data_IF_787437973741
#
_entry.id   IF_787437973741
#
_cell.length_a   1.000
_cell.length_b   1.000
_cell.length_c   1.000
_cell.angle_alpha   90.00
_cell.angle_beta   90.00
_cell.angle_gamma   90.00
#
_symmetry.space_group_name_H-M   'P 1'
#
loop_
_entity.id
_entity.type
_entity.pdbx_description
1 polymer ?
#
# COMPACT_ATOMS: atom_id res chain seq x y z
N UNK A 1 34.68 23.87 7.00
CA UNK A 1 35.76 25.23 6.04
C UNK A 1 35.00 25.72 4.81
N UNK A 2 34.24 26.82 4.59
CA UNK A 2 34.57 27.68 3.32
C UNK A 2 35.58 28.42 4.00
N UNK A 3 35.81 29.12 2.93
CA UNK A 3 37.45 29.85 2.47
C UNK A 3 38.41 29.19 3.60
N UNK A 4 39.34 28.88 2.37
CA UNK A 4 40.57 28.72 2.86
C UNK A 4 40.84 30.61 2.54
N UNK A 5 40.84 31.38 2.59
CA UNK A 5 40.92 32.45 2.35
C UNK A 5 42.21 33.33 2.13
N UNK A 6 42.79 32.72 1.92
CA UNK A 6 44.00 32.77 1.29
C UNK A 6 44.04 33.54 -0.14
N UNK A 7 43.55 32.71 -1.15
CA UNK A 7 43.70 32.63 -2.64
C UNK A 7 42.33 33.02 -3.72
N UNK A 8 41.39 33.02 -2.66
CA UNK A 8 40.19 33.35 -3.28
C UNK A 8 39.37 34.99 -3.43
N UNK A 9 38.93 35.24 -4.28
CA UNK A 9 38.93 36.82 -4.74
C UNK A 9 37.36 36.65 -4.29
N UNK A 10 37.00 37.98 -3.30
CA UNK A 10 35.77 38.25 -3.21
C UNK A 10 34.56 37.82 -3.63
N UNK A 11 34.83 37.94 -5.01
CA UNK A 11 33.70 37.94 -6.07
C UNK A 11 33.72 35.87 -6.12
N UNK A 12 34.49 35.59 -6.53
CA UNK A 12 34.31 33.70 -6.07
C UNK A 12 33.79 33.55 -5.22
N UNK A 13 34.05 34.03 -4.16
CA UNK A 13 33.05 33.69 -2.97
C UNK A 13 31.73 33.67 -2.86
N UNK A 14 31.59 35.25 -3.35
CA UNK A 14 29.88 35.50 -3.74
C UNK A 14 29.49 34.30 -4.47
N UNK A 15 29.96 34.23 -6.21
CA UNK A 15 29.21 33.19 -7.02
C UNK A 15 29.03 32.06 -6.55
N UNK A 16 30.05 31.70 -5.63
CA UNK A 16 29.52 30.22 -4.66
C UNK A 16 28.34 30.08 -3.78
N UNK A 17 28.08 31.61 -3.13
CA UNK A 17 27.19 31.22 -2.24
C UNK A 17 26.35 31.79 -3.13
N UNK A 18 25.84 32.38 -4.06
CA UNK A 18 24.67 32.14 -5.05
C UNK A 18 24.31 30.74 -5.69
N UNK A 19 25.19 30.18 -5.90
CA UNK A 19 25.14 28.79 -6.28
C UNK A 19 24.82 27.99 -5.18
N UNK A 20 24.70 27.96 -3.82
CA UNK A 20 24.59 27.52 -2.73
C UNK A 20 23.48 27.47 -2.16
N UNK A 21 23.27 28.86 -2.16
CA UNK A 21 21.77 29.44 -1.85
C UNK A 21 20.25 28.75 -3.31
N UNK A 22 20.82 28.71 -4.47
CA UNK A 22 19.89 28.28 -5.54
C UNK A 22 20.05 26.77 -4.79
N UNK A 23 20.80 26.21 -4.70
CA UNK A 23 20.49 24.72 -4.53
C UNK A 23 20.09 24.20 -2.96
N UNK A 24 20.32 25.24 -2.36
CA UNK A 24 19.04 24.96 -1.19
C UNK A 24 17.57 25.32 -1.36
N UNK A 25 17.10 26.19 -1.79
CA UNK A 25 16.03 26.70 -2.88
C UNK A 25 15.56 25.74 -3.18
N UNK A 26 16.37 24.61 -4.39
CA UNK A 26 15.99 23.83 -4.60
C UNK A 26 15.40 22.40 -4.29
N UNK A 27 16.21 22.29 -2.86
CA UNK A 27 16.22 20.94 -1.97
C UNK A 27 14.42 21.69 -1.14
N UNK A 28 14.65 22.83 -0.76
CA UNK A 28 13.30 22.96 -0.55
C UNK A 28 12.13 22.82 -1.17
N UNK A 29 12.44 23.03 -2.82
CA UNK A 29 10.91 23.29 -3.44
C UNK A 29 11.19 21.31 -3.61
N UNK A 30 11.60 20.52 -3.97
CA UNK A 30 11.62 19.31 -4.11
C UNK A 30 10.65 18.95 -2.51
N UNK A 31 10.94 19.40 -1.85
CA UNK A 31 10.74 18.88 -0.61
C UNK A 31 8.93 19.31 0.13
N UNK A 32 8.69 20.76 -1.14
CA UNK A 32 7.17 20.99 -0.57
C UNK A 32 6.49 20.65 -1.54
N UNK A 33 7.35 20.79 -3.23
CA UNK A 33 6.18 19.84 -4.18
C UNK A 33 6.24 18.74 -4.62
N UNK A 34 7.06 17.88 -4.30
CA UNK A 34 7.06 16.34 -4.32
C UNK A 34 5.36 16.01 -3.58
N UNK A 35 4.74 15.92 -4.86
CA UNK A 35 3.25 15.23 -4.61
C UNK A 35 2.91 14.16 -4.96
N UNK A 36 1.73 12.94 -4.51
CA UNK A 36 1.70 11.71 -5.20
C UNK A 36 -0.29 11.81 -5.09
N UNK A 37 -1.07 11.68 -6.02
CA UNK A 37 -2.03 12.02 -6.17
C UNK A 37 -2.71 13.25 -4.84
N UNK A 38 -1.74 14.52 -4.89
CA UNK A 38 -2.46 15.69 -4.68
C UNK A 38 -1.90 15.66 -3.14
N UNK A 39 -1.35 14.44 -2.60
CA UNK A 39 -0.21 14.28 -1.26
C UNK A 39 0.71 14.60 -1.14
N UNK A 40 1.46 15.42 0.05
CA UNK A 40 2.34 15.82 0.28
C UNK A 40 3.36 14.40 0.88
N UNK A 41 4.29 13.95 -0.30
CA UNK A 41 4.99 12.45 0.05
C UNK A 41 6.09 12.52 1.27
N UNK A 42 6.34 13.52 1.60
CA UNK A 42 7.35 13.79 2.94
C UNK A 42 6.33 13.78 3.80
N UNK A 43 4.87 13.80 3.91
CA UNK A 43 4.33 14.19 5.50
C UNK A 43 3.80 12.88 5.68
N UNK A 44 3.32 12.78 7.18
CA UNK A 44 2.99 11.80 7.74
C UNK A 44 1.73 10.79 6.49
N UNK A 45 1.55 9.50 6.52
CA UNK A 45 0.39 8.97 6.20
C UNK A 45 0.46 7.66 6.75
N UNK A 46 -1.23 7.35 6.59
CA UNK A 46 -1.46 6.40 7.51
C UNK A 46 -1.91 5.33 6.21
N UNK A 47 -1.65 4.14 5.89
CA UNK A 47 -2.12 2.85 5.30
C UNK A 47 -2.92 2.00 5.60
N UNK A 48 -4.34 2.00 5.22
CA UNK A 48 -5.00 0.78 5.89
C UNK A 48 -4.27 -0.61 5.55
N UNK A 49 -4.23 -1.49 5.97
CA UNK A 49 -3.05 -2.69 5.51
C UNK A 49 -4.56 -4.30 5.66
N UNK A 50 -5.50 -3.58 6.16
CA UNK A 50 -6.23 -4.84 6.50
C UNK A 50 -7.95 -4.56 6.74
N UNK A 51 -8.70 -5.53 6.28
CA UNK A 51 -10.52 -5.26 6.89
C UNK A 51 -10.47 -5.06 7.91
N UNK A 52 -9.86 -5.07 8.93
CA UNK A 52 -10.15 -4.82 10.47
C UNK A 52 -10.07 -3.36 10.70
N UNK A 53 -9.21 -2.67 9.40
CA UNK A 53 -8.95 -1.37 9.71
C UNK A 53 -7.60 -0.91 10.28
N UNK A 54 -6.72 -2.11 10.51
CA UNK A 54 -5.19 -2.04 11.49
C UNK A 54 -4.41 -1.21 9.70
N UNK A 55 -3.67 0.08 10.50
CA UNK A 55 -2.92 0.74 9.28
C UNK A 55 -0.95 0.25 10.01
N UNK A 56 -0.79 0.95 8.91
CA UNK A 56 0.72 1.16 8.86
C UNK A 56 0.79 2.69 8.55
N UNK A 57 1.76 3.45 9.94
CA UNK A 57 1.79 4.67 9.94
C UNK A 57 2.92 4.62 8.93
N UNK A 58 3.28 5.27 8.03
CA UNK A 58 4.47 6.22 7.19
C UNK A 58 4.73 7.94 8.05
N UNK A 59 5.67 7.73 8.56
CA UNK A 59 5.92 9.17 9.54
C UNK A 59 6.97 9.94 8.59
N UNK A 60 6.63 11.75 8.89
CA UNK A 60 7.23 12.33 7.51
C UNK A 60 8.19 12.66 8.04
N UNK A 61 8.89 12.81 6.96
CA UNK A 61 10.71 12.84 6.77
C UNK A 61 10.57 14.13 7.25
N UNK A 62 12.00 13.70 8.70
CA UNK A 62 12.82 15.13 9.08
C UNK A 62 13.44 15.26 8.27
N UNK A 63 13.78 16.61 7.37
CA UNK A 63 14.85 16.56 6.53
C UNK A 63 15.26 18.24 7.02
N UNK A 64 15.42 18.49 8.03
CA UNK A 64 15.75 19.72 8.37
C UNK A 64 17.12 20.31 8.40
N UNK A 65 18.28 19.51 8.41
CA UNK A 65 19.74 19.92 8.24
C UNK A 65 19.60 20.12 6.71
N UNK A 66 18.52 19.14 5.69
CA UNK A 66 19.11 19.11 4.20
C UNK A 66 18.17 20.22 4.02
N UNK A 67 17.15 21.12 4.57
CA UNK A 67 16.84 21.79 3.69
C UNK A 67 17.35 23.55 4.44
N UNK A 68 18.42 23.12 5.50
CA UNK A 68 19.44 24.01 6.62
C UNK A 68 20.35 24.34 5.80
N UNK A 69 20.69 23.38 4.82
CA UNK A 69 22.18 23.74 3.70
C UNK A 69 21.78 25.49 3.04
N UNK A 70 22.79 26.03 3.66
CA UNK A 70 23.20 27.66 2.88
C UNK A 70 24.61 27.62 2.24
N UNK A 71 24.78 28.74 1.80
CA UNK A 71 26.15 29.60 2.30
C UNK A 71 26.38 29.41 3.19
N UNK A 72 28.00 29.74 3.71
CA UNK A 72 28.57 29.67 5.16
C UNK A 72 27.77 27.93 5.81
N UNK A 73 26.76 26.93 5.26
CA UNK A 73 27.37 25.78 5.79
C UNK A 73 28.91 25.31 5.58
N UNK A 74 29.36 24.51 6.24
CA UNK A 74 30.45 23.33 6.26
C UNK A 74 30.06 22.46 5.76
N UNK A 75 31.22 21.67 5.52
CA UNK A 75 31.02 20.39 4.97
C UNK A 75 31.01 18.88 5.52
N UNK A 76 30.82 20.13 7.22
CA UNK A 76 30.24 18.98 8.47
C UNK A 76 29.08 18.94 7.81
N UNK A 77 28.13 20.06 7.86
CA UNK A 77 26.47 20.38 7.90
C UNK A 77 26.07 19.50 6.82
N UNK A 78 26.74 19.72 5.28
CA UNK A 78 26.58 18.88 4.32
C UNK A 78 26.36 17.29 4.43
N UNK A 79 27.88 16.90 5.30
CA UNK A 79 27.93 15.35 6.16
C UNK A 79 26.07 15.13 6.64
N UNK A 80 26.10 15.76 7.78
CA UNK A 80 24.66 15.77 8.49
C UNK A 80 23.46 15.66 7.52
N UNK A 81 23.71 16.63 6.78
CA UNK A 81 22.27 16.31 5.78
C UNK A 81 21.92 15.18 4.67
N UNK A 82 23.12 14.62 4.40
CA UNK A 82 23.27 13.72 3.62
C UNK A 82 22.81 12.86 4.94
N UNK A 83 23.37 12.10 5.84
CA UNK A 83 23.13 10.99 6.45
C UNK A 83 21.62 11.41 6.88
N UNK A 84 21.08 12.43 7.23
CA UNK A 84 19.64 12.39 7.54
C UNK A 84 18.53 12.14 6.17
N UNK A 85 18.90 12.19 5.04
CA UNK A 85 18.40 11.99 4.17
C UNK A 85 18.51 10.39 3.82
N UNK A 86 19.64 10.05 3.88
CA UNK A 86 19.63 8.42 3.93
C UNK A 86 19.53 7.64 4.59
N UNK A 87 18.87 8.39 6.62
CA UNK A 87 18.43 7.68 7.41
C UNK A 87 17.06 7.15 6.87
N UNK A 88 15.83 8.91 6.29
CA UNK A 88 14.63 8.55 5.62
C UNK A 88 14.68 7.58 4.60
N UNK A 89 15.29 7.57 3.80
CA UNK A 89 15.40 6.44 3.00
C UNK A 89 15.90 5.13 3.57
N UNK A 90 16.43 4.92 4.12
CA UNK A 90 16.35 3.76 4.93
C UNK A 90 15.06 3.51 5.52
N UNK A 91 14.34 3.83 6.41
CA UNK A 91 13.03 4.16 6.78
C UNK A 91 12.13 4.25 5.73
N UNK A 92 12.09 4.60 4.67
CA UNK A 92 11.31 4.18 4.06
C UNK A 92 10.90 3.06 3.11
N UNK A 93 12.72 2.56 2.59
CA UNK A 93 12.81 1.29 2.38
C UNK A 93 12.62 -0.45 3.09
N UNK A 94 13.21 0.26 4.32
CA UNK A 94 12.15 -0.94 5.69
C UNK A 94 10.47 -0.99 5.74
N UNK A 95 10.04 0.07 5.49
CA UNK A 95 8.39 0.51 5.37
C UNK A 95 8.08 -0.32 3.57
N UNK A 96 8.00 0.13 2.57
CA UNK A 96 8.44 -0.78 1.68
C UNK A 96 8.34 -2.16 1.46
N UNK A 97 9.65 -3.11 2.22
CA UNK A 97 9.71 -4.34 2.41
C UNK A 97 8.63 -4.68 3.17
N UNK A 98 7.98 -4.28 4.41
CA UNK A 98 7.40 -4.35 5.08
C UNK A 98 5.42 -4.54 4.27
N UNK A 99 5.78 -3.56 3.53
CA UNK A 99 4.08 -3.27 2.90
C UNK A 99 3.93 -4.51 1.57
N UNK A 100 5.39 -4.74 1.38
CA UNK A 100 5.53 -6.28 0.42
C UNK A 100 5.30 -7.18 1.13
N UNK A 101 5.71 -7.82 1.83
CA UNK A 101 5.09 -8.79 2.78
C UNK A 101 4.04 -8.60 3.90
N UNK A 102 3.31 -7.64 3.66
CA UNK A 102 2.29 -7.64 3.67
C UNK A 102 0.90 -7.72 2.80
N UNK A 103 1.52 -6.77 1.65
CA UNK A 103 0.58 -7.48 0.51
C UNK A 103 0.13 -9.03 0.15
N UNK A 104 1.81 -9.52 0.14
CA UNK A 104 1.83 -11.04 0.24
C UNK A 104 1.10 -12.02 0.91
N UNK A 105 0.92 -11.86 2.40
CA UNK A 105 0.57 -12.50 3.11
C UNK A 105 -1.27 -12.13 3.07
N UNK A 106 -1.76 -11.10 2.73
CA UNK A 106 -2.84 -10.60 2.36
C UNK A 106 -3.44 -11.43 1.18
N UNK A 107 -2.78 -11.50 -0.04
CA UNK A 107 -3.60 -12.40 -0.93
C UNK A 107 -3.40 -13.66 -0.54
N UNK A 108 -2.81 -14.04 0.37
CA UNK A 108 -3.02 -16.03 0.73
C UNK A 108 -4.05 -16.21 1.24
N UNK A 109 -4.03 -14.88 2.55
CA UNK A 109 -5.51 -15.06 3.22
C UNK A 109 -6.99 -14.49 2.50
N UNK A 110 -6.54 -13.72 1.36
CA UNK A 110 -7.69 -13.68 0.55
C UNK A 110 -8.30 -15.35 -0.46
N UNK A 111 -7.07 -15.30 -0.66
CA UNK A 111 -7.49 -17.03 -1.68
C UNK A 111 -7.71 -18.32 -0.35
N UNK A 112 -7.43 -18.24 0.36
CA UNK A 112 -7.63 -19.15 1.54
C UNK A 112 -9.11 -18.67 2.38
N UNK A 113 -9.54 -17.57 2.44
CA UNK A 113 -10.70 -17.57 2.65
C UNK A 113 -11.59 -17.25 1.64
N UNK A 114 -11.67 -17.10 0.02
CA UNK A 114 -12.16 -17.61 -0.80
C UNK A 114 -12.55 -19.24 -1.20
N UNK A 115 -11.68 -20.20 -0.91
CA UNK A 115 -11.77 -21.09 -0.91
C UNK A 115 -12.59 -22.09 0.10
N UNK A 116 -12.06 -21.41 1.05
CA UNK A 116 -13.16 -21.81 2.65
C UNK A 116 -14.68 -20.92 2.42
N UNK A 117 -15.05 -20.01 1.44
CA UNK A 117 -16.54 -19.57 1.16
C UNK A 117 -16.80 -20.72 0.08
N UNK A 118 -15.90 -21.36 -1.12
CA UNK A 118 -16.29 -21.73 -1.74
C UNK A 118 -16.74 -22.86 -1.26
N UNK A 119 -15.96 -23.64 -0.46
CA UNK A 119 -16.45 -24.96 0.18
C UNK A 119 -17.73 -24.71 1.46
N UNK A 120 -17.82 -23.70 2.14
CA UNK A 120 -19.18 -23.37 2.25
C UNK A 120 -20.82 -23.05 1.78
N UNK A 121 -19.93 -22.14 0.71
CA UNK A 121 -21.35 -22.10 -0.19
C UNK A 121 -21.59 -22.75 -1.39
N UNK A 122 -20.51 -23.09 -1.94
CA UNK A 122 -20.59 -24.19 -3.00
C UNK A 122 -21.21 -25.72 -3.11
N UNK A 123 -22.66 -25.99 -3.50
CA UNK A 123 -23.10 -26.98 -3.07
C UNK A 123 -22.42 -28.35 -4.30
N UNK A 124 -22.16 -29.69 -3.77
CA UNK A 124 -21.92 -30.05 -4.48
C UNK A 124 -23.03 -30.52 -5.29
N UNK A 125 -22.94 -30.09 -6.69
CA UNK A 125 -24.08 -30.61 -7.85
C UNK A 125 -24.39 -31.61 -8.14
N UNK A 126 -23.35 -32.60 -7.85
CA UNK A 126 -23.48 -33.73 -7.99
C UNK A 126 -25.02 -34.60 -7.04
N UNK A 127 -24.96 -34.03 -5.90
CA UNK A 127 -25.82 -34.44 -4.57
C UNK A 127 -26.97 -33.45 -5.01
N UNK A 128 -27.06 -32.94 -5.18
CA UNK A 128 -28.16 -31.75 -5.40
C UNK A 128 -28.87 -32.17 -6.67
N UNK A 129 -28.21 -32.65 -8.20
CA UNK A 129 -28.72 -32.99 -9.40
C UNK A 129 -29.54 -34.77 -8.46
N UNK A 130 -28.63 -35.63 -7.75
CA UNK A 130 -29.86 -36.44 -7.49
C UNK A 130 -30.79 -36.41 -6.37
N UNK A 131 -30.75 -35.34 -5.71
CA UNK A 131 -31.64 -35.32 -5.69
C UNK A 131 -32.97 -34.58 -5.72
N UNK A 132 -32.84 -34.09 -7.02
CA UNK A 132 -33.31 -33.35 -8.10
C UNK A 132 -34.44 -34.02 -8.66
N UNK A 133 -33.50 -34.90 -9.42
CA UNK A 133 -33.79 -36.55 -10.25
C UNK A 133 -34.93 -37.05 -8.95
N UNK A 134 -34.28 -37.31 -8.12
CA UNK A 134 -35.27 -37.94 -7.20
C UNK A 134 -37.00 -37.53 -6.76
N UNK A 135 -36.40 -36.55 -6.75
CA UNK A 135 -37.69 -35.40 -6.67
C UNK A 135 -38.84 -35.54 -7.22
N UNK A 136 -38.30 -35.26 -8.63
CA UNK A 136 -39.21 -35.16 -10.03
C UNK A 136 -39.57 -36.99 -9.87
N UNK A 137 -38.88 -38.13 -9.89
CA UNK A 137 -39.31 -39.50 -10.10
C UNK A 137 -40.29 -39.27 -9.06
N UNK A 138 -40.36 -39.32 -7.94
CA UNK A 138 -41.39 -39.45 -6.65
C UNK A 138 -42.90 -38.12 -7.30
N UNK A 139 -42.37 -37.27 -8.00
CA UNK A 139 -43.66 -36.17 -8.55
C UNK A 139 -43.90 -36.45 -9.29
N UNK A 140 -43.63 -37.60 -10.52
CA UNK A 140 -44.22 -38.23 -10.99
C UNK A 140 -44.86 -39.68 -10.59
N UNK A 141 -44.33 -40.18 -9.53
CA UNK A 141 -44.84 -41.61 -9.06
C UNK A 141 -45.83 -41.01 -8.21
N UNK A 142 -46.07 -39.62 -7.48
CA UNK A 142 -47.43 -39.38 -6.80
C UNK A 142 -48.30 -38.73 -7.97
N UNK A 143 -48.27 -38.23 -9.02
CA UNK A 143 -49.06 -38.38 -10.18
C UNK A 143 -50.03 -39.31 -10.36
N UNK A 144 -49.09 -40.72 -10.28
CA UNK A 144 -49.85 -41.43 -11.29
C UNK A 144 -49.88 -42.76 -10.40
N UNK A 145 -49.89 -42.38 -9.18
CA UNK A 145 -50.62 -43.02 -7.64
C UNK A 145 -51.51 -41.96 -7.06
N UNK A 146 -52.11 -40.93 -7.79
CA UNK A 146 -53.32 -40.26 -7.45
C UNK A 146 -53.93 -40.08 -8.36
N UNK A 147 -53.78 -40.79 -10.32
CA UNK A 147 -54.77 -41.42 -11.00
C UNK A 147 -54.93 -42.49 -10.77
N UNK A 148 -54.07 -43.45 -10.06
CA UNK A 148 -54.72 -44.79 -9.46
C UNK A 148 -55.55 -44.69 -8.77
N UNK A 149 -55.25 -44.23 -7.65
CA UNK A 149 -55.99 -44.27 -6.45
C UNK A 149 -57.75 -43.33 -6.94
N UNK A 150 -57.64 -42.67 -7.50
CA UNK A 150 -59.00 -42.19 -8.11
C UNK A 150 -60.09 -43.16 -9.31
N UNK A 151 -59.12 -43.66 -9.70
CA UNK A 151 -59.69 -44.70 -11.01
C UNK A 151 -60.02 -46.01 -9.73
N UNK A 152 -59.50 -46.25 -8.69
CA UNK A 152 -59.88 -47.43 -7.91
C UNK A 152 -61.43 -47.10 -7.20
N UNK A 153 -62.36 -46.40 -6.74
CA UNK A 153 -63.56 -45.85 -6.35
C UNK A 153 -64.29 -46.78 -7.78
N UNK A 154 -63.93 -46.45 -8.73
CA UNK A 154 -65.13 -46.78 -10.02
C UNK A 154 -64.94 -48.29 -10.21
N UNK A 155 -65.03 -48.93 -9.62
CA UNK A 155 -65.16 -49.98 -9.84
C UNK A 155 -65.72 -50.88 -9.04
#
# INVERSE_FOLDING_TARGET
QKANTGTYSTEDIANVDEEMNALAAEITNITDNTKFNGATVMDAADIVIDDAGNTLTIGAAVLTDATGVTASATATDIDAAIDEVNTQRAKYGALQNRLEHIVNNLGTTTENLQASESRIRDVDMAKEMMNFSKNNILSQAAQAMLAQANQQPQG
#
